data_IF_401291346764
#
_entry.id   IF_401291346764
#
_cell.length_a   1.000
_cell.length_b   1.000
_cell.length_c   1.000
_cell.angle_alpha   90.00
_cell.angle_beta   90.00
_cell.angle_gamma   90.00
#
_symmetry.space_group_name_H-M   'P 1'
#
loop_
_entity.id
_entity.type
_entity.pdbx_description
1 polymer ?
#
# COMPACT_ATOMS: atom_id res chain seq x y z
N UNK A 1 49.12 -30.20 6.05
CA UNK A 1 48.88 -28.60 6.69
C UNK A 1 47.57 -28.56 6.49
N UNK A 2 46.58 -28.05 7.86
CA UNK A 2 45.37 -27.99 8.01
C UNK A 2 44.74 -26.72 7.55
N UNK A 3 43.29 -27.12 6.57
CA UNK A 3 42.79 -26.10 6.91
C UNK A 3 42.19 -25.33 7.61
N UNK A 4 41.66 -24.06 8.23
CA UNK A 4 40.40 -23.97 8.65
C UNK A 4 39.98 -22.67 7.56
N UNK A 5 38.59 -22.74 6.62
CA UNK A 5 36.92 -22.51 7.30
C UNK A 5 37.25 -21.11 6.78
N UNK A 6 36.16 -21.25 5.69
CA UNK A 6 34.67 -20.13 5.87
C UNK A 6 34.95 -18.69 6.45
N UNK A 7 35.09 -17.84 6.49
CA UNK A 7 34.35 -16.16 6.82
C UNK A 7 33.17 -15.89 5.72
N UNK A 8 32.53 -16.56 5.55
CA UNK A 8 31.35 -15.87 4.86
C UNK A 8 30.68 -14.68 5.48
N UNK A 9 31.21 -13.63 5.62
CA UNK A 9 30.92 -11.99 5.98
C UNK A 9 29.93 -11.94 5.23
N UNK A 10 28.64 -12.64 5.44
CA UNK A 10 27.27 -12.57 5.41
C UNK A 10 26.41 -12.18 6.57
N UNK A 11 27.28 -10.90 7.23
CA UNK A 11 26.16 -10.35 8.11
C UNK A 11 25.11 -10.40 7.33
N UNK A 12 23.98 -10.67 7.96
CA UNK A 12 22.58 -11.04 7.42
C UNK A 12 22.16 -8.78 7.01
N UNK A 13 22.21 -8.84 6.42
CA UNK A 13 22.13 -7.20 5.95
C UNK A 13 20.56 -7.03 6.41
N UNK A 14 20.69 -7.05 7.58
CA UNK A 14 18.98 -6.48 8.36
C UNK A 14 18.55 -5.32 7.81
N UNK A 15 17.75 -5.75 6.67
CA UNK A 15 16.64 -4.57 5.83
C UNK A 15 15.78 -4.21 6.49
N UNK A 16 16.35 -3.03 7.36
CA UNK A 16 15.55 -1.85 8.03
C UNK A 16 14.48 -1.13 7.31
N UNK A 17 13.36 -1.02 8.19
CA UNK A 17 12.35 -0.07 8.03
C UNK A 17 13.08 1.26 7.35
N UNK A 18 14.35 1.89 7.55
CA UNK A 18 14.86 3.05 7.52
C UNK A 18 15.15 3.06 5.86
N UNK A 19 15.30 1.60 5.12
CA UNK A 19 15.53 1.28 3.97
C UNK A 19 14.48 1.58 2.61
N UNK A 20 13.30 1.20 3.51
CA UNK A 20 12.00 1.62 2.95
C UNK A 20 11.47 3.10 2.72
N UNK A 21 11.80 3.95 4.05
CA UNK A 21 11.80 5.37 4.11
C UNK A 21 12.24 6.44 3.14
N UNK A 22 13.45 5.55 2.35
CA UNK A 22 14.70 6.51 2.09
C UNK A 22 14.15 7.00 0.47
N UNK A 23 13.22 6.51 -0.07
CA UNK A 23 13.03 6.84 -2.05
C UNK A 23 11.64 7.58 -1.52
N UNK A 24 11.37 8.44 -2.53
CA UNK A 24 10.31 9.27 -2.09
C UNK A 24 9.05 9.08 -3.11
N UNK A 25 9.51 7.89 -4.04
CA UNK A 25 9.27 7.30 -4.82
C UNK A 25 7.72 6.07 -3.89
N UNK A 26 8.54 5.57 -3.03
CA UNK A 26 7.46 4.68 -1.97
C UNK A 26 6.55 5.73 -1.15
N UNK A 27 6.81 6.69 -0.25
CA UNK A 27 5.79 7.85 0.03
C UNK A 27 4.44 8.47 -0.70
N UNK A 28 4.81 8.67 -2.41
CA UNK A 28 4.28 9.10 -3.41
C UNK A 28 3.31 7.98 -3.75
N UNK A 29 3.52 6.43 -3.29
CA UNK A 29 2.72 5.46 -3.60
C UNK A 29 1.69 5.18 -2.86
N UNK A 30 2.05 5.64 -1.11
CA UNK A 30 1.42 5.32 0.07
C UNK A 30 0.15 6.24 -0.12
N UNK A 31 0.55 7.69 -0.46
CA UNK A 31 -0.34 8.67 -0.60
C UNK A 31 -1.40 8.51 -1.72
N UNK A 32 -0.79 8.16 -3.14
CA UNK A 32 -1.49 7.66 -3.67
C UNK A 32 -2.54 6.48 -3.23
N UNK A 33 -2.26 5.28 -2.65
CA UNK A 33 -2.79 4.58 -2.19
C UNK A 33 -4.18 5.24 -1.34
N UNK A 34 -3.64 6.05 -0.26
CA UNK A 34 -4.87 6.79 0.48
C UNK A 34 -5.42 7.67 -0.19
N UNK A 35 -5.32 8.44 -0.92
CA UNK A 35 -6.47 9.15 -2.25
C UNK A 35 -6.91 8.15 -3.14
N UNK A 36 -6.79 6.99 -3.25
CA UNK A 36 -7.09 6.14 -4.00
C UNK A 36 -8.69 5.60 -3.22
N UNK A 37 -8.33 5.67 -1.55
CA UNK A 37 -9.08 5.07 -0.78
C UNK A 37 -10.34 5.82 -0.67
N UNK A 38 -9.82 7.21 -0.45
CA UNK A 38 -10.39 8.16 -0.03
C UNK A 38 -11.33 8.36 -1.37
N UNK A 39 -11.38 8.13 -2.67
CA UNK A 39 -12.07 8.10 -3.74
C UNK A 39 -12.74 7.76 -4.04
N UNK A 40 -12.73 6.06 -3.43
CA UNK A 40 -13.73 5.02 -3.63
C UNK A 40 -14.75 4.99 -2.58
N UNK A 41 -14.08 5.22 -1.23
CA UNK A 41 -15.24 5.42 -0.31
C UNK A 41 -15.73 6.69 -0.39
N UNK A 42 -15.20 8.07 -0.71
CA UNK A 42 -15.59 9.12 -0.89
C UNK A 42 -16.57 8.96 -2.32
N UNK A 43 -16.45 8.30 -3.15
CA UNK A 43 -16.71 8.60 -4.47
C UNK A 43 -18.64 8.75 -4.99
N UNK A 44 -19.49 8.55 -3.37
CA UNK A 44 -20.40 9.33 -3.41
C UNK A 44 -20.62 10.30 -3.16
N UNK A 45 -20.05 10.99 -1.68
CA UNK A 45 -19.75 12.70 -1.71
C UNK A 45 -19.17 13.31 -2.39
N UNK A 46 -17.76 12.42 -3.26
CA UNK A 46 -17.30 13.55 -4.31
C UNK A 46 -18.17 13.34 -5.57
N UNK A 47 -18.83 12.47 -6.29
CA UNK A 47 -19.94 12.69 -6.96
C UNK A 47 -21.15 13.34 -7.14
N UNK A 48 -21.61 13.31 -5.58
CA UNK A 48 -23.05 13.83 -5.42
C UNK A 48 -23.00 15.49 -5.15
N UNK A 49 -21.39 15.75 -4.63
CA UNK A 49 -20.99 17.18 -4.85
C UNK A 49 -20.81 17.70 -6.31
N UNK A 50 -20.83 17.41 -7.06
CA UNK A 50 -20.26 17.52 -8.37
C UNK A 50 -21.46 17.33 -8.85
N UNK A 51 -22.37 16.60 -8.64
CA UNK A 51 -23.36 16.18 -9.56
C UNK A 51 -24.34 17.40 -9.04
N UNK A 52 -24.41 17.94 -8.25
CA UNK A 52 -25.33 19.12 -7.30
C UNK A 52 -24.58 20.38 -8.03
N UNK A 53 -23.57 20.29 -8.30
CA UNK A 53 -22.89 21.64 -8.71
C UNK A 53 -23.49 21.81 -10.08
N UNK A 54 -23.37 21.04 -10.68
CA UNK A 54 -23.34 21.20 -12.19
C UNK A 54 -25.27 20.60 -12.60
N UNK A 55 -26.30 20.65 -11.05
CA UNK A 55 -27.28 20.29 -11.92
C UNK A 55 -27.54 19.33 -12.90
N UNK A 56 -26.24 17.82 -12.09
CA UNK A 56 -27.01 16.97 -13.29
C UNK A 56 -28.43 16.35 -12.62
N UNK A 57 -28.82 15.94 -13.15
CA UNK A 57 -30.30 14.34 -13.45
C UNK A 57 -29.28 13.34 -12.70
N UNK A 58 -30.59 13.13 -11.51
CA UNK A 58 -29.93 11.70 -10.68
C UNK A 58 -29.45 10.27 -11.74
N UNK A 59 -29.44 10.34 -12.53
CA UNK A 59 -29.05 8.94 -13.37
C UNK A 59 -27.43 9.56 -14.16
N UNK A 60 -27.22 10.28 -14.31
CA UNK A 60 -26.13 11.18 -14.74
C UNK A 60 -25.06 11.20 -13.83
N UNK A 61 -25.83 11.55 -12.30
CA UNK A 61 -24.87 11.90 -10.92
C UNK A 61 -24.15 10.36 -10.49
N UNK A 62 -25.16 9.01 -10.83
CA UNK A 62 -25.03 7.94 -10.60
C UNK A 62 -23.79 7.62 -11.15
N UNK A 63 -23.85 8.11 -12.98
CA UNK A 63 -22.24 8.07 -13.40
C UNK A 63 -21.39 8.18 -13.55
N UNK A 64 -21.63 9.83 -13.04
CA UNK A 64 -20.01 10.04 -12.26
C UNK A 64 -19.52 9.64 -11.10
N UNK A 65 -20.24 9.25 -10.38
CA UNK A 65 -19.91 8.60 -8.32
C UNK A 65 -19.11 7.20 -10.03
N UNK A 66 -19.74 6.33 -10.07
CA UNK A 66 -19.46 5.03 -10.71
C UNK A 66 -17.57 5.20 -11.35
N UNK A 67 -17.65 6.74 -12.32
CA UNK A 67 -16.70 6.56 -12.96
C UNK A 67 -15.72 6.79 -12.06
N UNK A 68 -15.58 7.87 -10.65
CA UNK A 68 -15.18 8.04 -9.54
C UNK A 68 -14.26 6.70 -9.00
N UNK A 69 -15.39 6.26 -8.99
CA UNK A 69 -15.45 4.81 -8.36
C UNK A 69 -14.13 3.79 -9.06
N UNK A 70 -14.84 3.78 -10.28
CA UNK A 70 -13.79 3.14 -11.20
C UNK A 70 -12.48 3.73 -11.80
N UNK A 71 -12.38 4.64 -11.51
CA UNK A 71 -10.95 5.59 -11.98
C UNK A 71 -10.19 4.92 -10.27
N UNK A 72 -10.87 5.50 -9.27
CA UNK A 72 -10.13 5.00 -7.92
C UNK A 72 -9.65 3.43 -8.05
N UNK A 73 -10.48 2.46 -8.66
CA UNK A 73 -10.48 1.32 -8.23
C UNK A 73 -9.39 1.38 -8.74
N UNK A 74 -8.84 1.19 -10.53
CA UNK A 74 -7.87 1.24 -11.10
C UNK A 74 -6.60 1.90 -10.60
N UNK A 75 -6.54 2.67 -10.16
CA UNK A 75 -5.43 3.46 -9.66
C UNK A 75 -5.20 3.02 -8.35
N UNK A 76 -5.76 2.39 -7.38
CA UNK A 76 -5.46 1.55 -6.49
C UNK A 76 -4.62 0.27 -6.81
N UNK A 77 -5.49 -0.32 -7.81
CA UNK A 77 -4.74 -1.64 -8.51
C UNK A 77 -3.45 -1.20 -8.92
N UNK A 78 -3.50 -0.66 -9.88
CA UNK A 78 -2.01 0.14 -10.67
C UNK A 78 -1.23 0.42 -9.76
N UNK A 79 -1.34 1.57 -8.27
CA UNK A 79 -0.75 1.10 -7.30
C UNK A 79 0.31 0.20 -6.61
N UNK A 80 -0.79 -1.44 -6.43
CA UNK A 80 -0.20 -2.25 -6.06
C UNK A 80 0.33 -3.19 -6.91
N UNK A 81 0.05 -2.86 -8.61
CA UNK A 81 1.01 -3.71 -9.30
C UNK A 81 2.50 -3.15 -9.03
N UNK A 82 2.82 -1.86 -8.87
CA UNK A 82 3.60 -1.24 -8.36
C UNK A 82 4.66 -1.50 -7.17
N UNK A 83 3.40 -1.46 -6.51
CA UNK A 83 4.29 -1.80 -4.42
C UNK A 83 4.27 -3.52 -4.47
N UNK A 84 3.69 -3.99 -4.65
CA UNK A 84 3.23 -5.46 -4.44
C UNK A 84 4.20 -6.45 -3.87
N UNK A 85 5.17 -6.29 -4.51
CA UNK A 85 6.70 -7.09 -4.14
C UNK A 85 7.30 -6.79 -2.85
N UNK A 86 7.09 -5.58 -2.75
CA UNK A 86 7.99 -4.79 -1.44
C UNK A 86 6.77 -4.50 -0.34
N UNK A 87 5.46 -4.56 -0.74
CA UNK A 87 4.11 -4.70 0.18
C UNK A 87 4.08 -5.55 0.78
N UNK A 88 4.16 -7.00 0.24
CA UNK A 88 3.93 -8.23 0.52
C UNK A 88 5.61 -8.65 1.46
N UNK A 89 6.67 -8.28 0.75
CA UNK A 89 7.62 -8.24 1.87
C UNK A 89 7.06 -7.36 3.35
N UNK A 90 7.10 -6.46 3.11
CA UNK A 90 6.77 -5.92 4.81
C UNK A 90 5.70 -6.52 5.54
N UNK A 91 4.59 -6.46 4.80
CA UNK A 91 3.51 -7.55 5.34
C UNK A 91 3.93 -8.65 6.06
N UNK A 92 4.66 -9.54 5.32
CA UNK A 92 5.49 -10.76 5.52
C UNK A 92 6.65 -10.52 6.92
N UNK A 93 7.53 -9.37 6.62
CA UNK A 93 8.23 -9.21 8.18
C UNK A 93 7.21 -8.81 9.21
N UNK A 94 6.09 -7.72 9.23
CA UNK A 94 5.34 -7.59 10.00
C UNK A 94 5.11 -8.95 10.64
N UNK A 95 4.09 -9.69 10.03
CA UNK A 95 3.29 -10.87 10.51
C UNK A 95 4.69 -11.69 11.30
N UNK A 96 5.50 -11.59 10.64
CA UNK A 96 6.46 -13.00 11.39
C UNK A 96 7.15 -12.38 12.65
N UNK A 97 6.99 -10.85 12.94
CA UNK A 97 7.28 -9.92 14.48
C UNK A 97 6.07 -10.19 15.39
N UNK A 98 4.68 -9.80 14.27
CA UNK A 98 3.55 -10.07 15.43
C UNK A 98 3.08 -11.65 16.21
N UNK A 99 3.82 -12.63 14.68
CA UNK A 99 3.77 -13.98 15.42
C UNK A 99 4.94 -14.48 16.34
N UNK A 100 6.38 -13.97 16.24
CA UNK A 100 7.10 -14.42 17.15
C UNK A 100 6.94 -13.66 18.38
N UNK A 101 6.49 -12.64 18.69
CA UNK A 101 6.12 -11.58 19.40
C UNK A 101 4.94 -12.69 20.41
N UNK A 102 3.99 -13.14 19.71
CA UNK A 102 3.23 -13.89 20.15
C UNK A 102 4.11 -15.58 20.94
N UNK A 103 4.75 -15.73 20.48
CA UNK A 103 5.28 -16.81 21.30
C UNK A 103 6.92 -16.76 22.25
N UNK A 104 6.59 -15.56 22.63
CA UNK A 104 7.80 -15.27 24.19
C UNK A 104 6.58 -14.77 25.07
N UNK A 105 5.30 -14.55 24.59
CA UNK A 105 4.54 -14.42 25.79
C UNK A 105 4.21 -15.76 26.55
N UNK A 106 4.48 -16.79 26.28
CA UNK A 106 4.11 -18.37 26.52
C UNK A 106 4.74 -18.71 27.45
N UNK A 107 6.44 -18.05 27.66
CA UNK A 107 7.25 -18.87 28.53
C UNK A 107 7.12 -18.10 30.15
#
# INVERSE_FOLDING_TARGET
MTTPDSNSDQTPKVRTIKDLANTPFKKALLVVQLISYVLIVGSPLIGGAIGRSLELKAAQTGGVILGIFIAGEVLFYASLAFLGKELVLLLRDKMKHWFKRKNRSKE
#
